data_IF_598560475709
#
_entry.id   IF_598560475709
#
_cell.length_a   1.000
_cell.length_b   1.000
_cell.length_c   1.000
_cell.angle_alpha   90.00
_cell.angle_beta   90.00
_cell.angle_gamma   90.00
#
_symmetry.space_group_name_H-M   'P 1'
#
loop_
_entity.id
_entity.type
_entity.pdbx_description
1 polymer ?
#
# COMPACT_ATOMS: atom_id res chain seq x y z
N UNK A 1 -24.12 10.87 -22.94
CA UNK A 1 -24.55 9.46 -22.42
C UNK A 1 -23.11 8.36 -21.97
N UNK A 2 -22.07 8.61 -20.99
CA UNK A 2 -20.91 7.99 -20.76
C UNK A 2 -21.66 6.67 -20.64
N UNK A 3 -20.42 5.88 -21.53
CA UNK A 3 -20.53 4.00 -21.87
C UNK A 3 -20.11 3.75 -20.47
N UNK A 4 -20.70 2.98 -19.92
CA UNK A 4 -21.04 2.11 -18.16
C UNK A 4 -19.25 1.42 -18.59
N UNK A 5 -19.07 1.29 -19.79
CA UNK A 5 -18.02 0.23 -20.03
C UNK A 5 -16.37 1.31 -19.30
N UNK A 6 -16.54 2.25 -20.39
CA UNK A 6 -15.25 3.68 -19.59
C UNK A 6 -15.58 4.12 -18.32
N UNK A 7 -16.90 3.92 -17.76
CA UNK A 7 -17.03 4.29 -16.00
C UNK A 7 -16.17 3.02 -15.18
N UNK A 8 -16.69 1.83 -15.55
CA UNK A 8 -16.04 0.52 -14.92
C UNK A 8 -14.86 0.78 -15.47
N UNK A 9 -14.06 0.73 -16.21
CA UNK A 9 -12.78 1.05 -16.59
C UNK A 9 -11.52 2.04 -15.57
N UNK A 10 -12.70 3.14 -15.10
CA UNK A 10 -11.98 4.08 -14.30
C UNK A 10 -11.87 3.47 -13.28
N UNK A 11 -12.62 2.70 -12.49
CA UNK A 11 -13.47 2.56 -10.92
C UNK A 11 -11.67 1.34 -10.77
N UNK A 12 -11.44 0.67 -11.49
CA UNK A 12 -9.84 -0.36 -11.80
C UNK A 12 -8.85 0.61 -12.28
N UNK A 13 -8.48 1.91 -12.24
CA UNK A 13 -7.51 2.76 -12.51
C UNK A 13 -7.40 2.93 -11.04
N UNK A 14 -6.09 2.39 -10.33
CA UNK A 14 -5.03 3.22 -9.39
C UNK A 14 -4.71 4.47 -9.54
N UNK A 15 -5.08 5.53 -8.97
CA UNK A 15 -4.67 6.77 -9.02
C UNK A 15 -3.12 6.74 -8.57
N UNK A 16 -2.62 8.13 -8.31
CA UNK A 16 -1.09 8.01 -8.05
C UNK A 16 -1.42 9.00 -6.80
N UNK A 17 -1.47 8.33 -5.81
CA UNK A 17 -1.77 9.34 -4.43
C UNK A 17 -1.05 8.15 -3.07
N UNK A 18 -1.44 8.61 -1.67
CA UNK A 18 -1.31 8.07 -0.39
C UNK A 18 -2.32 7.60 -0.45
N UNK A 19 -2.37 6.36 0.13
CA UNK A 19 -3.84 5.74 0.57
C UNK A 19 -3.79 5.05 2.01
N UNK A 20 -4.59 5.53 2.83
CA UNK A 20 -4.30 5.10 4.39
C UNK A 20 -5.52 3.81 4.32
N UNK A 21 -5.19 2.69 4.70
CA UNK A 21 -5.90 1.27 4.90
C UNK A 21 -5.47 1.23 6.01
N UNK A 22 -6.94 0.83 6.32
CA UNK A 22 -7.08 -0.35 7.91
C UNK A 22 -6.83 -1.26 7.81
N UNK A 23 -5.88 -2.18 8.99
CA UNK A 23 -5.17 -3.20 9.06
C UNK A 23 -5.92 -4.39 9.50
N UNK A 24 -6.08 -5.90 9.31
CA UNK A 24 -7.28 -6.42 9.86
C UNK A 24 -6.63 -6.52 11.53
N UNK A 25 -7.71 -6.76 12.62
CA UNK A 25 -7.09 -6.87 13.72
C UNK A 25 -6.78 -8.03 14.10
N UNK A 26 -6.84 -9.03 13.37
CA UNK A 26 -6.73 -10.83 13.15
C UNK A 26 -7.42 -11.74 12.06
N UNK A 27 -8.20 -11.29 11.65
CA UNK A 27 -8.92 -11.74 10.15
C UNK A 27 -8.43 -11.28 8.79
N UNK A 28 -7.81 -12.28 8.14
CA UNK A 28 -7.75 -11.93 6.67
C UNK A 28 -8.71 -11.11 5.86
N UNK A 29 -10.33 -11.64 6.50
CA UNK A 29 -11.42 -11.30 5.97
C UNK A 29 -11.90 -10.16 6.20
N UNK A 30 -11.41 -9.22 7.62
CA UNK A 30 -11.16 -8.08 7.53
C UNK A 30 -11.01 -7.28 6.64
N UNK A 31 -10.06 -7.96 5.89
CA UNK A 31 -9.35 -6.52 4.58
C UNK A 31 -10.24 -6.89 3.72
N UNK A 32 -11.05 -5.16 2.70
CA UNK A 32 -11.52 -5.35 1.98
C UNK A 32 -10.35 -5.55 0.87
N UNK A 33 -11.16 -6.23 -0.74
CA UNK A 33 -10.70 -6.18 -1.44
C UNK A 33 -9.97 -5.14 -2.16
N UNK A 34 -10.36 -3.82 -2.12
CA UNK A 34 -9.39 -2.99 -2.51
C UNK A 34 -8.37 -2.45 -1.74
N UNK A 35 -8.07 -2.66 -0.17
CA UNK A 35 -7.05 -2.96 0.01
C UNK A 35 -6.28 -3.80 0.07
N UNK A 36 -6.41 -4.89 -0.74
CA UNK A 36 -5.86 -5.65 -1.81
C UNK A 36 -5.04 -5.48 -2.69
N UNK A 37 -5.96 -4.82 -3.15
CA UNK A 37 -5.74 -4.27 -4.91
C UNK A 37 -4.71 -3.33 -4.55
N UNK A 38 -4.57 -2.85 -3.05
CA UNK A 38 -3.67 -1.59 -3.00
C UNK A 38 -2.54 -1.92 -2.73
N UNK A 39 -2.42 -3.03 -1.72
CA UNK A 39 -1.39 -3.41 -1.53
C UNK A 39 -0.69 -4.31 -2.53
N UNK A 40 -1.20 -4.99 -3.51
CA UNK A 40 -0.57 -5.28 -4.44
C UNK A 40 0.08 -4.79 -5.60
N UNK A 41 -0.38 -3.57 -5.67
CA UNK A 41 -0.12 -2.47 -6.93
C UNK A 41 0.60 -1.30 -6.16
N UNK A 42 1.24 -1.39 -5.08
CA UNK A 42 1.67 -0.25 -4.21
C UNK A 42 3.19 -0.13 -4.83
N UNK A 43 4.11 0.64 -4.61
CA UNK A 43 5.38 0.82 -4.98
C UNK A 43 6.14 0.85 -3.74
N UNK A 44 5.45 1.58 -2.79
CA UNK A 44 6.02 1.35 -1.20
C UNK A 44 4.93 1.39 -0.23
N UNK A 45 5.54 1.18 1.10
CA UNK A 45 4.49 0.53 2.47
C UNK A 45 4.82 1.36 3.63
N UNK A 46 4.11 2.46 4.32
CA UNK A 46 4.66 2.92 5.24
C UNK A 46 3.36 1.94 6.79
N UNK A 47 4.21 1.74 7.72
CA UNK A 47 4.01 0.90 8.63
C UNK A 47 4.35 1.12 10.37
N UNK A 48 3.44 1.08 10.58
CA UNK A 48 4.04 1.45 12.57
C UNK A 48 5.19 0.21 12.95
N UNK A 49 4.45 -1.56 12.62
CA UNK A 49 5.38 -2.45 12.76
C UNK A 49 5.47 -3.09 11.44
N UNK A 50 6.92 -3.08 10.58
CA UNK A 50 6.82 -3.54 9.48
C UNK A 50 6.87 -5.05 9.45
N UNK A 51 6.84 -5.71 10.67
CA UNK A 51 6.78 -7.10 10.85
C UNK A 51 5.21 -7.62 10.97
N UNK A 52 4.39 -6.98 11.15
CA UNK A 52 3.36 -7.86 11.14
C UNK A 52 2.86 -7.13 9.33
N UNK A 53 3.09 -6.09 9.30
CA UNK A 53 3.14 -5.72 7.64
C UNK A 53 3.76 -7.04 6.57
N UNK A 54 4.90 -7.70 6.98
CA UNK A 54 5.63 -8.86 6.11
C UNK A 54 4.35 -9.70 6.32
N UNK A 55 4.35 -10.21 7.85
CA UNK A 55 3.51 -11.36 7.88
C UNK A 55 1.83 -11.17 7.21
N UNK A 56 1.48 -10.13 6.70
CA UNK A 56 0.08 -10.21 6.41
C UNK A 56 0.76 -9.90 4.74
N UNK A 57 1.42 -9.59 4.17
CA UNK A 57 1.78 -9.94 3.16
C UNK A 57 2.22 -11.17 2.18
N UNK A 58 3.08 -11.96 3.39
CA UNK A 58 2.81 -13.10 2.81
C UNK A 58 1.95 -14.21 3.02
N UNK A 59 0.45 -13.70 4.26
CA UNK A 59 -0.43 -14.69 3.82
C UNK A 59 -1.17 -13.99 3.08
N UNK A 60 -1.16 -12.90 2.30
CA UNK A 60 -2.25 -12.64 1.40
C UNK A 60 -1.23 -13.14 -0.11
N UNK A 61 0.22 -14.01 -0.08
CA UNK A 61 0.90 -14.35 -1.21
C UNK A 61 1.41 -12.92 -1.98
N UNK A 62 1.32 -11.93 -1.25
CA UNK A 62 2.15 -10.79 -1.84
C UNK A 62 3.32 -10.59 -1.92
N UNK A 63 4.19 -10.18 -2.88
CA UNK A 63 5.90 -9.57 -3.44
C UNK A 63 5.84 -8.45 -2.27
N UNK A 64 6.73 -8.05 -1.58
CA UNK A 64 7.56 -6.96 -1.14
C UNK A 64 7.38 -6.02 -2.24
N UNK A 65 7.16 -4.52 -2.02
CA UNK A 65 6.79 -3.48 -2.81
C UNK A 65 7.87 -2.85 -3.20
N UNK A 66 8.23 -2.50 -4.51
CA UNK A 66 9.90 -2.42 -5.35
C UNK A 66 10.62 -1.20 -4.46
N UNK A 67 10.05 -0.12 -3.72
CA UNK A 67 11.08 0.28 -2.90
C UNK A 67 10.79 0.07 -1.19
N UNK A 68 10.00 -1.06 -1.05
CA UNK A 68 10.24 -1.75 0.00
C UNK A 68 8.78 -1.55 1.29
N UNK A 69 9.14 -1.85 2.37
CA UNK A 69 8.33 -1.31 3.68
C UNK A 69 9.14 -0.70 4.65
N UNK A 70 8.66 0.47 5.29
CA UNK A 70 9.41 1.56 5.97
C UNK A 70 8.61 1.52 7.22
N UNK A 71 9.22 1.68 8.20
CA UNK A 71 8.46 1.83 9.80
C UNK A 71 8.21 3.60 9.60
N UNK A 72 7.25 3.74 9.91
CA UNK A 72 6.59 5.00 10.56
C UNK A 72 6.09 5.07 12.02
N UNK A 73 6.46 5.69 12.90
CA UNK A 73 5.68 5.60 14.38
C UNK A 73 6.58 7.01 14.68
N UNK A 74 5.77 7.54 15.89
CA UNK A 74 6.08 8.76 16.57
C UNK A 74 7.46 9.36 16.53
N UNK A 75 8.59 8.72 16.94
CA UNK A 75 9.84 8.64 16.90
C UNK A 75 10.63 8.62 15.79
N UNK A 76 10.16 8.37 14.17
CA UNK A 76 11.16 8.00 13.09
C UNK A 76 10.31 9.18 11.93
N UNK A 77 9.47 9.74 12.43
CA UNK A 77 8.55 10.81 11.45
C UNK A 77 9.34 11.28 10.80
N UNK A 78 9.91 12.47 11.40
CA UNK A 78 10.72 13.35 10.53
C UNK A 78 12.01 12.57 10.03
N UNK A 79 12.79 11.82 10.43
CA UNK A 79 13.83 10.88 9.89
C UNK A 79 12.87 10.24 8.06
N UNK A 80 12.35 9.43 8.59
CA UNK A 80 11.41 8.88 7.57
C UNK A 80 11.42 9.25 6.14
N UNK A 81 10.64 10.54 6.22
CA UNK A 81 10.22 11.60 5.14
C UNK A 81 10.98 12.15 4.92
N UNK A 82 12.17 12.54 5.60
CA UNK A 82 13.36 13.50 5.09
C UNK A 82 14.36 12.76 4.79
N UNK A 83 14.31 11.32 4.40
CA UNK A 83 15.19 10.63 3.71
C UNK A 83 14.09 9.83 2.20
N UNK A 84 13.01 9.92 2.57
CA UNK A 84 11.84 9.98 0.83
C UNK A 84 12.77 10.40 0.04
N UNK A 85 13.46 9.81 -0.51
CA UNK A 85 14.29 10.07 -2.43
C UNK A 85 13.00 9.48 -3.35
N UNK A 86 11.95 9.41 -3.72
CA UNK A 86 11.46 8.83 -4.06
C UNK A 86 11.25 9.42 -5.70
N UNK A 87 12.12 9.95 -6.55
CA UNK A 87 12.46 10.13 -7.78
C UNK A 87 13.89 9.40 -8.30
N UNK A 88 14.53 9.09 -7.17
CA UNK A 88 15.74 8.06 -7.42
C UNK A 88 15.13 6.53 -7.92
N UNK A 89 14.47 6.20 -7.76
CA UNK A 89 14.10 4.60 -7.11
C UNK A 89 13.50 4.28 -8.24
N UNK A 90 12.36 5.06 -9.44
CA UNK A 90 11.31 4.63 -9.95
C UNK A 90 11.86 4.40 -11.78
N UNK A 91 13.02 4.15 -11.63
CA UNK A 91 13.59 3.58 -12.92
C UNK A 91 13.78 2.37 -13.36
#
# INVERSE_FOLDING_TARGET
MTDTATLHKRQNQMMSGIYVLATPIGNLLDLSERAKLILSNCHLIFAEDTRITRKLLTLLNLKKPPLGIKSLHKFSEAKTVANLNIKKKMK
#
